data_IF_579654361152
#
_entry.id   IF_579654361152
#
_cell.length_a   1.000
_cell.length_b   1.000
_cell.length_c   1.000
_cell.angle_alpha   90.00
_cell.angle_beta   90.00
_cell.angle_gamma   90.00
#
_symmetry.space_group_name_H-M   'P 1'
#
loop_
_entity.id
_entity.type
_entity.pdbx_description
1 polymer ?
#
# COMPACT_ATOMS: atom_id res chain seq x y z
N UNK A 1 -7.52 -9.86 -7.75
CA UNK A 1 -7.29 -9.05 -6.92
C UNK A 1 -7.69 -9.45 -5.80
N UNK A 2 -6.88 -8.79 -4.32
CA UNK A 2 -7.62 -9.03 -2.61
C UNK A 2 -8.79 -8.34 -2.86
N UNK A 3 -9.66 -8.68 -2.24
CA UNK A 3 -10.67 -8.04 -1.42
C UNK A 3 -10.35 -7.76 0.22
N UNK A 4 -9.64 -6.34 -0.06
CA UNK A 4 -9.07 -5.32 1.28
C UNK A 4 -9.54 -5.26 2.24
N UNK A 5 -10.77 -5.37 2.33
CA UNK A 5 -12.11 -4.90 3.48
C UNK A 5 -11.34 -5.84 4.60
N UNK A 6 -11.46 -5.55 5.81
CA UNK A 6 -11.18 -5.99 6.80
C UNK A 6 -12.24 -5.17 8.32
N UNK A 7 -13.39 -5.46 8.37
CA UNK A 7 -13.87 -5.22 9.21
C UNK A 7 -13.30 -4.75 10.44
N UNK A 8 -12.92 -5.45 11.43
CA UNK A 8 -12.45 -5.27 12.60
C UNK A 8 -11.13 -4.38 12.74
N UNK A 9 -9.94 -4.32 12.05
CA UNK A 9 -9.21 -3.62 11.77
C UNK A 9 -9.73 -2.12 11.53
N UNK A 10 -10.72 -2.15 10.31
CA UNK A 10 -11.02 -1.13 10.07
C UNK A 10 -11.93 -0.04 11.39
N UNK A 11 -11.99 -0.51 12.17
CA UNK A 11 -12.90 -0.25 13.17
C UNK A 11 -12.05 0.63 14.30
N UNK A 12 -10.82 -0.57 14.35
CA UNK A 12 -9.79 0.34 15.02
C UNK A 12 -9.01 1.82 14.51
N UNK A 13 -8.61 1.40 13.22
CA UNK A 13 -8.21 2.46 12.03
C UNK A 13 -8.92 3.63 12.47
N UNK A 14 -10.78 3.51 12.44
CA UNK A 14 -11.13 4.57 12.08
C UNK A 14 -11.48 5.45 13.46
N UNK A 15 -11.46 4.71 14.52
CA UNK A 15 -10.98 5.02 16.03
C UNK A 15 -9.81 5.63 16.35
N UNK A 16 -8.86 5.48 15.14
CA UNK A 16 -7.91 6.34 15.33
C UNK A 16 -6.68 5.29 16.75
N UNK A 17 -7.32 3.81 16.70
CA UNK A 17 -6.75 3.08 18.12
C UNK A 17 -5.35 2.49 17.41
N UNK A 18 -4.53 2.78 16.72
CA UNK A 18 -3.55 2.23 15.72
C UNK A 18 -2.84 1.18 16.40
N UNK A 19 -2.27 1.29 18.06
CA UNK A 19 -1.74 0.48 18.71
C UNK A 19 -2.65 -1.26 18.56
N UNK A 20 -4.36 -0.43 18.77
CA UNK A 20 -4.57 -1.93 18.80
C UNK A 20 -4.87 -2.61 17.43
N UNK A 21 -5.39 -1.77 16.42
CA UNK A 21 -4.96 -2.42 15.14
C UNK A 21 -3.94 -3.30 14.80
N UNK A 22 -2.72 -2.30 15.11
CA UNK A 22 -1.29 -3.35 14.52
C UNK A 22 -1.41 -4.55 15.73
N UNK A 23 -1.60 -4.73 16.93
CA UNK A 23 -1.48 -5.86 17.54
C UNK A 23 -2.45 -6.47 16.94
N UNK A 24 -3.87 -6.60 16.80
CA UNK A 24 -5.01 -7.30 16.00
C UNK A 24 -4.63 -7.86 15.23
N UNK A 25 -4.10 -7.50 14.11
CA UNK A 25 -3.48 -7.20 12.57
C UNK A 25 -2.40 -8.23 12.49
N UNK A 26 -1.56 -7.92 13.33
CA UNK A 26 0.00 -8.73 13.47
C UNK A 26 -0.32 -10.17 14.23
N UNK A 27 -1.82 -10.42 15.56
CA UNK A 27 -1.89 -11.33 15.62
C UNK A 27 -2.72 -12.44 14.53
N UNK A 28 -3.38 -12.03 14.04
CA UNK A 28 -4.30 -12.40 13.33
C UNK A 28 -3.47 -13.20 11.65
N UNK A 29 -2.27 -12.23 11.17
CA UNK A 29 -1.48 -12.82 10.27
C UNK A 29 -0.66 -13.41 10.95
N UNK A 30 -0.11 -13.22 11.98
CA UNK A 30 0.84 -14.84 12.52
C UNK A 30 0.31 -16.48 12.81
N UNK A 31 -1.50 -16.13 13.30
CA UNK A 31 -1.75 -17.83 13.15
C UNK A 31 -2.47 -17.64 11.71
N UNK A 32 -2.31 -16.92 10.49
CA UNK A 32 -2.37 -17.61 9.51
C UNK A 32 -1.05 -16.50 8.09
N UNK A 33 -0.19 -16.98 8.75
CA UNK A 33 1.29 -16.27 8.20
C UNK A 33 1.32 -16.16 6.83
N UNK A 34 0.82 -17.68 5.77
CA UNK A 34 0.78 -17.36 4.68
C UNK A 34 -0.55 -16.79 3.79
N UNK A 35 -1.73 -16.10 4.72
CA UNK A 35 -2.81 -15.30 3.96
C UNK A 35 -1.73 -13.88 3.41
N UNK A 36 -1.39 -13.45 2.13
CA UNK A 36 -1.16 -12.56 1.73
C UNK A 36 -1.81 -11.03 1.87
N UNK A 37 -3.11 -11.00 2.00
CA UNK A 37 -3.47 -10.04 2.39
C UNK A 37 -3.49 -9.17 3.84
N UNK A 38 -3.72 -10.45 4.86
CA UNK A 38 -3.23 -9.85 5.72
C UNK A 38 -1.70 -9.45 6.33
N UNK A 39 -0.52 -9.89 5.52
CA UNK A 39 0.36 -9.46 5.37
C UNK A 39 0.34 -8.41 4.92
N UNK A 40 -0.08 -7.85 3.72
CA UNK A 40 0.00 -6.25 3.36
C UNK A 40 -1.04 -5.58 3.94
N UNK A 41 -2.13 -5.80 4.30
CA UNK A 41 -3.08 -4.98 5.18
C UNK A 41 -1.87 -4.54 6.69
N UNK A 42 -1.59 -5.29 7.21
CA UNK A 42 -0.59 -5.05 8.41
C UNK A 42 0.71 -4.18 7.95
N UNK A 43 1.34 -4.37 6.90
CA UNK A 43 2.23 -3.88 6.31
C UNK A 43 1.98 -2.84 5.88
N UNK A 44 1.40 -2.25 5.45
CA UNK A 44 0.65 -0.85 5.07
C UNK A 44 -0.05 -0.24 6.15
N UNK A 45 -0.83 -0.62 7.45
CA UNK A 45 -0.54 0.06 8.08
C UNK A 45 0.39 0.41 9.30
N UNK A 46 1.48 -0.39 8.98
CA UNK A 46 2.67 -0.53 10.06
C UNK A 46 3.57 0.85 9.19
N UNK A 47 3.51 0.66 7.69
CA UNK A 47 4.35 1.84 7.07
C UNK A 47 3.41 3.03 7.06
N UNK A 48 2.23 3.24 7.11
CA UNK A 48 1.21 4.82 7.60
C UNK A 48 2.02 5.12 8.57
N UNK A 49 2.02 4.44 9.12
CA UNK A 49 2.34 5.04 10.98
C UNK A 49 3.83 5.46 11.12
N UNK A 50 4.77 4.54 10.30
CA UNK A 50 6.11 5.21 10.28
C UNK A 50 6.40 6.35 9.60
N UNK A 51 5.74 6.58 8.47
CA UNK A 51 5.87 7.58 7.58
C UNK A 51 4.95 9.47 7.95
N UNK A 52 3.85 9.09 8.90
CA UNK A 52 3.13 10.06 9.36
C UNK A 52 3.89 11.25 10.05
N UNK A 53 3.58 12.48 9.55
CA UNK A 53 4.31 13.38 10.43
C UNK A 53 3.68 14.03 10.85
N UNK A 54 2.88 13.63 12.06
CA UNK A 54 1.83 14.44 13.32
C UNK A 54 0.38 14.39 12.33
N UNK A 55 0.20 14.07 11.02
CA UNK A 55 -1.44 14.44 10.64
C UNK A 55 -2.37 13.09 10.94
N UNK A 56 -1.56 12.21 11.38
CA UNK A 56 -2.54 11.12 11.97
C UNK A 56 -2.63 10.56 13.22
N UNK A 57 -1.07 10.98 14.11
CA UNK A 57 -1.11 10.35 15.29
C UNK A 57 -0.75 11.91 16.37
N UNK A 58 -1.38 11.89 17.06
CA UNK A 58 -0.34 12.64 18.59
C UNK A 58 1.15 11.86 18.49
N UNK A 59 2.43 12.64 17.79
CA UNK A 59 3.44 11.92 18.02
C UNK A 59 4.15 11.06 19.42
N UNK A 60 3.40 11.87 20.45
CA UNK A 60 3.92 11.57 21.42
C UNK A 60 3.09 10.24 22.55
N UNK A 61 2.31 9.71 21.90
CA UNK A 61 1.34 8.62 22.35
C UNK A 61 2.00 7.01 21.12
N UNK A 62 2.31 7.42 20.33
CA UNK A 62 2.66 5.96 19.28
C UNK A 62 4.39 5.54 19.51
N UNK A 63 4.41 4.91 19.77
CA UNK A 63 6.01 4.01 19.66
C UNK A 63 6.42 3.23 18.15
N UNK A 64 6.82 4.49 17.00
CA UNK A 64 6.89 3.96 15.92
C UNK A 64 7.77 2.85 15.65
N UNK A 65 8.74 2.62 16.52
CA UNK A 65 9.71 2.32 16.50
C UNK A 65 9.10 0.34 16.59
N UNK A 66 8.00 0.40 16.99
CA UNK A 66 7.34 -1.02 17.13
C UNK A 66 6.14 -1.11 15.93
N UNK A 67 5.50 -0.62 15.21
CA UNK A 67 5.39 -0.56 14.15
C UNK A 67 6.73 -1.00 13.14
N UNK A 68 8.01 -0.08 12.86
CA UNK A 68 8.93 -0.60 12.25
C UNK A 68 9.30 -2.06 12.23
N UNK A 69 9.54 -2.47 13.62
CA UNK A 69 9.95 -3.56 13.74
C UNK A 69 8.88 -5.25 12.80
N UNK A 70 7.88 -4.61 12.70
CA UNK A 70 6.83 -5.35 12.66
C UNK A 70 6.70 -5.39 11.21
N UNK A 71 6.94 -4.02 10.11
CA UNK A 71 6.91 -4.01 9.16
C UNK A 71 8.51 -5.08 8.03
N UNK A 72 9.59 -4.34 9.06
CA UNK A 72 10.92 -5.45 8.84
C UNK A 72 10.42 -6.90 8.59
N UNK A 73 9.69 -7.12 9.82
CA UNK A 73 9.84 -8.45 9.53
C UNK A 73 8.31 -9.03 8.60
N UNK A 74 7.48 -8.59 8.48
CA UNK A 74 6.57 -8.95 7.55
C UNK A 74 7.33 -8.46 5.95
N UNK A 75 7.93 -7.72 5.75
CA UNK A 75 9.04 -7.09 4.45
C UNK A 75 9.78 -8.87 4.68
N UNK A 76 10.90 -8.77 5.50
CA UNK A 76 11.38 -9.98 5.19
C UNK A 76 10.75 -11.59 4.99
N UNK A 77 9.45 -11.83 5.61
CA UNK A 77 9.00 -12.76 5.41
C UNK A 77 8.14 -13.01 3.87
N UNK A 78 7.54 -11.93 3.87
CA UNK A 78 6.64 -11.46 2.65
C UNK A 78 7.68 -11.63 0.80
N UNK A 79 9.28 -11.01 1.63
CA UNK A 79 10.07 -11.23 0.59
C UNK A 79 11.13 -12.91 -0.05
N UNK A 80 10.58 -13.54 1.05
CA UNK A 80 10.82 -15.06 1.12
C UNK A 80 9.47 -16.01 0.21
N UNK A 81 8.56 -15.41 0.89
CA UNK A 81 6.99 -16.42 0.68
C UNK A 81 6.56 -15.63 -0.84
N UNK A 82 6.27 -14.55 -1.37
CA UNK A 82 5.15 -13.90 -1.71
C UNK A 82 5.90 -13.02 -2.86
N UNK A 83 7.70 -13.23 -3.38
CA UNK A 83 8.25 -12.00 -3.94
C UNK A 83 7.63 -12.47 -5.70
N UNK A 84 6.85 -13.10 -5.80
CA UNK A 84 6.69 -13.59 -6.85
C UNK A 84 5.14 -12.98 -7.62
N UNK A 85 4.32 -12.86 -5.97
CA UNK A 85 2.84 -12.67 -6.22
C UNK A 85 2.79 -11.14 -6.82
N UNK A 86 1.76 -10.11 -7.83
CA UNK A 86 1.57 -9.23 -7.92
C UNK A 86 1.24 -8.51 -7.00
N UNK A 87 0.73 -8.60 -5.96
CA UNK A 87 0.09 -8.12 -4.53
C UNK A 87 1.12 -7.66 -4.17
N UNK A 88 2.43 -8.73 -3.48
CA UNK A 88 2.98 -8.26 -2.75
C UNK A 88 3.81 -7.13 -3.29
N UNK A 89 4.10 -7.18 -4.93
CA UNK A 89 5.20 -6.46 -6.17
C UNK A 89 4.75 -4.93 -5.40
N UNK A 90 2.90 -4.63 -5.94
CA UNK A 90 2.56 -3.23 -6.16
C UNK A 90 3.14 -2.60 -4.96
N UNK A 91 2.91 -3.54 -3.82
CA UNK A 91 2.04 -2.72 -2.70
C UNK A 91 3.55 -2.02 -1.90
N UNK A 92 4.74 -3.55 -1.91
CA UNK A 92 5.95 -2.93 -1.51
C UNK A 92 6.71 -1.93 -2.33
N UNK A 93 6.65 -2.27 -3.75
CA UNK A 93 6.88 -1.38 -4.50
C UNK A 93 6.51 0.31 -4.62
N UNK A 94 5.16 0.50 -4.23
CA UNK A 94 4.45 1.57 -4.18
C UNK A 94 5.38 2.28 -2.65
N UNK A 95 5.51 1.56 -1.47
CA UNK A 95 6.07 1.99 -0.44
C UNK A 95 7.37 2.09 -0.52
N UNK A 96 8.33 1.19 -1.15
CA UNK A 96 9.56 2.15 -1.01
C UNK A 96 9.44 2.91 -2.43
N UNK A 97 8.97 3.35 -3.76
CA UNK A 97 9.18 4.42 -4.07
C UNK A 97 8.84 6.01 -3.11
N UNK A 98 7.81 5.67 -2.38
CA UNK A 98 7.60 7.04 -1.34
C UNK A 98 8.55 7.29 -0.31
N UNK A 99 9.03 6.04 0.19
CA UNK A 99 10.21 6.14 1.06
C UNK A 99 10.83 5.34 1.23
N UNK A 100 11.67 5.60 0.41
CA UNK A 100 12.83 4.07 0.29
C UNK A 100 13.52 3.62 1.45
N UNK A 101 14.35 5.12 2.38
CA UNK A 101 14.56 5.07 3.81
C UNK A 101 14.09 4.27 4.84
N UNK A 102 12.97 4.22 4.45
CA UNK A 102 12.18 3.19 5.67
C UNK A 102 12.68 1.99 5.56
N UNK A 103 13.25 1.27 4.28
CA UNK A 103 13.85 -0.18 3.59
C UNK A 103 14.86 -0.39 3.57
N UNK A 104 15.74 0.62 3.57
CA UNK A 104 17.20 0.62 3.50
C UNK A 104 17.99 1.87 2.60
N UNK A 105 19.29 1.85 2.19
CA UNK A 105 19.60 2.73 1.05
C UNK A 105 18.25 3.78 -0.44
N UNK A 106 18.65 5.12 0.15
CA UNK A 106 17.51 5.91 -0.74
C UNK A 106 17.34 5.34 -2.01
N UNK A 107 18.85 5.19 -2.80
CA UNK A 107 18.60 5.14 -4.15
C UNK A 107 18.41 3.83 -4.94
N UNK A 108 18.74 2.86 -3.74
CA UNK A 108 18.91 1.22 -4.49
C UNK A 108 17.04 1.18 -4.16
N UNK A 109 16.50 1.73 -2.94
CA UNK A 109 14.94 0.90 -2.48
C UNK A 109 14.40 1.67 -3.28
N UNK A 110 14.67 3.25 -3.93
CA UNK A 110 13.53 3.74 -4.88
C UNK A 110 13.92 2.98 -6.27
N UNK A 111 14.49 2.80 -6.86
CA UNK A 111 14.85 1.70 -8.20
C UNK A 111 14.30 0.43 -8.13
N UNK A 112 14.67 0.15 -6.59
CA UNK A 112 13.64 -1.56 -6.39
C UNK A 112 12.34 -1.30 -6.24
N UNK A 113 11.97 -0.43 -5.68
CA UNK A 113 10.36 -0.20 -6.01
C UNK A 113 9.94 0.11 -7.00
N UNK A 114 10.10 0.94 -7.82
CA UNK A 114 10.44 1.28 -9.59
C UNK A 114 9.79 0.11 -10.32
N UNK A 115 10.83 -0.87 -10.10
CA UNK A 115 11.35 -2.32 -10.71
C UNK A 115 9.84 -2.84 -10.33
N UNK A 116 9.88 -3.03 -9.00
CA UNK A 116 8.83 -3.97 -8.46
C UNK A 116 7.07 -3.59 -9.40
N UNK A 117 6.85 -2.21 -9.08
CA UNK A 117 5.57 -1.75 -9.44
C UNK A 117 5.85 -2.31 -10.87
N UNK A 118 6.15 -2.40 -12.06
CA UNK A 118 6.88 -2.78 -13.29
C UNK A 118 6.33 -4.12 -13.38
N UNK A 119 7.34 -5.04 -12.53
CA UNK A 119 7.53 -6.16 -12.43
C UNK A 119 5.75 -7.06 -12.07
N UNK A 120 5.35 -6.54 -11.23
CA UNK A 120 3.40 -6.29 -10.89
C UNK A 120 2.58 -6.40 -12.17
N UNK A 121 2.65 -5.20 -12.11
CA UNK A 121 2.65 -4.85 -13.86
C UNK A 121 2.16 -6.34 -14.93
N UNK A 122 3.62 -6.55 -14.95
CA UNK A 122 3.65 -7.39 -16.60
C UNK A 122 2.83 -8.90 -16.01
N UNK A 123 2.70 -8.55 -14.51
CA UNK A 123 2.57 -10.39 -13.28
C UNK A 123 1.22 -10.67 -13.69
N UNK A 124 0.22 -9.20 -13.64
CA UNK A 124 -1.12 -9.34 -13.48
C UNK A 124 -2.00 -9.56 -14.63
N UNK A 125 -1.55 -9.79 -15.32
CA UNK A 125 -2.36 -10.04 -16.43
C UNK A 125 -3.36 -8.88 -16.57
N UNK A 126 -2.81 -7.80 -17.32
CA UNK A 126 -3.87 -6.55 -17.69
C UNK A 126 -4.70 -6.46 -16.23
N UNK A 127 -4.16 -6.19 -15.06
CA UNK A 127 -4.86 -5.93 -13.64
C UNK A 127 -4.93 -3.79 -13.92
N UNK A 128 -6.25 -3.27 -14.17
CA UNK A 128 -6.06 -2.39 -14.10
C UNK A 128 -5.50 -1.27 -12.63
N UNK A 129 -6.05 -1.13 -11.68
CA UNK A 129 -5.24 -0.82 -10.52
C UNK A 129 -3.99 -1.05 -10.51
N UNK A 130 -3.15 -1.99 -10.84
CA UNK A 130 -1.63 -2.30 -10.58
C UNK A 130 -1.64 -1.70 -11.88
N UNK A 131 -2.12 -1.44 -12.66
CA UNK A 131 -1.49 -0.45 -14.04
C UNK A 131 -1.47 0.55 -14.02
N UNK A 132 -2.55 1.18 -13.22
CA UNK A 132 -2.92 2.49 -12.48
C UNK A 132 -1.20 3.04 -11.54
N UNK A 133 -1.25 1.84 -10.13
CA UNK A 133 -0.01 2.66 -9.34
C UNK A 133 1.06 2.49 -10.23
N UNK A 134 1.47 1.34 -11.32
CA UNK A 134 2.72 1.88 -12.25
C UNK A 134 3.33 2.90 -12.58
N UNK A 135 1.83 3.39 -13.40
CA UNK A 135 2.24 4.56 -14.17
C UNK A 135 2.24 5.76 -13.78
N UNK A 136 1.05 5.53 -12.22
CA UNK A 136 1.44 7.02 -11.34
C UNK A 136 3.18 7.35 -11.14
N UNK A 137 4.05 6.23 -10.67
CA UNK A 137 5.45 6.54 -10.73
C UNK A 137 6.45 6.62 -11.98
N UNK A 138 5.82 7.05 -12.77
CA UNK A 138 6.18 7.70 -13.93
C UNK A 138 6.21 9.14 -14.57
N UNK A 139 7.06 9.76 -14.73
CA UNK A 139 7.02 11.18 -15.77
C UNK A 139 5.79 12.03 -16.27
N UNK A 140 5.34 12.66 -16.42
CA UNK A 140 4.04 13.51 -16.69
C UNK A 140 3.97 12.91 -18.10
N UNK A 141 4.93 12.98 -19.28
CA UNK A 141 4.94 12.73 -20.92
C UNK A 141 4.90 11.42 -20.76
N UNK A 142 5.74 10.45 -19.98
CA UNK A 142 5.47 8.92 -19.78
C UNK A 142 3.45 8.67 -19.47
N UNK A 143 3.07 9.38 -18.62
CA UNK A 143 1.79 9.05 -17.78
C UNK A 143 1.06 9.43 -18.96
N UNK A 144 0.67 10.60 -19.71
CA UNK A 144 0.51 11.20 -20.50
C UNK A 144 -0.17 10.06 -21.95
N UNK A 145 1.24 10.11 -22.63
CA UNK A 145 1.55 8.91 -23.66
C UNK A 145 0.72 7.26 -23.41
N UNK A 146 1.06 7.45 -21.95
CA UNK A 146 0.09 6.02 -22.08
C UNK A 146 -1.31 5.86 -21.47
N UNK A 147 -1.70 6.64 -21.35
CA UNK A 147 -3.31 6.91 -21.24
C UNK A 147 -3.26 6.94 -19.74
N UNK A 148 -2.75 7.49 -18.42
CA UNK A 148 -2.87 7.41 -17.02
C UNK A 148 -4.04 8.17 -16.94
N UNK A 149 -4.54 9.52 -17.12
CA UNK A 149 -5.91 10.01 -16.74
C UNK A 149 -6.97 9.20 -17.26
N UNK A 150 -7.25 9.00 -18.35
CA UNK A 150 -8.26 8.27 -18.59
C UNK A 150 -8.44 6.74 -18.35
N UNK A 151 -7.31 5.83 -17.85
CA UNK A 151 -7.43 4.94 -17.38
C UNK A 151 -8.01 5.27 -15.52
N UNK A 152 -7.50 6.02 -14.99
CA UNK A 152 -7.89 6.70 -13.72
C UNK A 152 -9.68 7.03 -13.91
N UNK A 153 -9.77 7.61 -14.69
CA UNK A 153 -11.33 7.61 -14.71
C UNK A 153 -11.87 5.91 -14.81
N UNK A 154 -11.91 5.33 -15.84
CA UNK A 154 -12.51 4.26 -16.28
C UNK A 154 -12.66 3.30 -14.98
N UNK A 155 -11.07 3.50 -14.08
CA UNK A 155 -11.03 2.31 -12.91
C UNK A 155 -12.01 2.93 -11.65
N UNK A 156 -12.99 3.90 -11.57
CA UNK A 156 -13.06 4.26 -10.39
C UNK A 156 -14.23 3.24 -9.85
N UNK A 157 -15.34 2.67 -10.23
CA UNK A 157 -16.64 1.62 -10.28
C UNK A 157 -15.21 0.27 -9.56
N UNK A 158 -14.47 -0.21 -9.98
CA UNK A 158 -13.17 -0.90 -9.88
C UNK A 158 -12.84 -0.81 -8.77
N UNK A 159 -12.06 0.52 -8.42
CA UNK A 159 -11.14 0.83 -6.97
C UNK A 159 -12.56 1.09 -5.84
N UNK A 160 -13.81 1.46 -5.92
CA UNK A 160 -14.48 1.34 -4.83
C UNK A 160 -15.25 -0.35 -4.39
N UNK A 161 -15.16 -1.68 -5.77
CA UNK A 161 -15.10 -2.43 -5.18
C UNK A 161 -14.28 -3.22 -4.58
N UNK A 162 -12.93 -2.69 -5.11
CA UNK A 162 -11.87 -2.95 -4.64
C UNK A 162 -11.57 -2.97 -3.23
N UNK A 163 -11.67 -1.52 -2.48
CA UNK A 163 -11.10 -1.19 -1.63
C UNK A 163 -13.06 -0.89 -0.59
N UNK A 164 -13.33 -1.62 -0.80
CA UNK A 164 -14.34 -1.66 0.16
C UNK A 164 -13.87 -1.70 1.89
N UNK A 165 -15.09 -1.15 2.48
CA UNK A 165 -14.63 -0.78 3.83
C UNK A 165 -14.21 0.32 4.06
N UNK A 166 -14.22 0.58 5.06
CA UNK A 166 -13.92 2.28 6.14
C UNK A 166 -12.66 2.20 6.47
N UNK A 167 -11.69 1.48 6.83
CA UNK A 167 -10.48 1.78 6.84
C UNK A 167 -9.33 2.76 6.18
N UNK A 168 -8.87 2.73 7.20
CA UNK A 168 -7.39 3.76 6.33
C UNK A 168 -7.02 3.50 5.22
N UNK A 169 -6.44 2.50 4.84
CA UNK A 169 -5.94 2.18 3.30
C UNK A 169 -7.11 2.43 2.26
N UNK A 170 -8.36 1.55 2.58
CA UNK A 170 -9.45 2.20 1.88
C UNK A 170 -9.08 3.79 1.35
N UNK A 171 -9.54 4.12 2.14
CA UNK A 171 -9.54 5.94 2.29
C UNK A 171 -8.35 6.25 1.96
N UNK A 172 -7.05 6.11 1.98
CA UNK A 172 -5.97 6.28 1.25
C UNK A 172 -5.89 6.31 -0.21
N UNK A 173 -6.16 5.09 -0.86
CA UNK A 173 -6.00 4.38 -1.64
C UNK A 173 -7.07 5.49 -3.32
N UNK A 174 -8.38 5.19 -2.59
CA UNK A 174 -9.21 5.91 -2.64
C UNK A 174 -9.38 7.19 -3.06
N UNK A 175 -8.49 8.24 -1.94
CA UNK A 175 -8.16 9.51 -2.30
C UNK A 175 -6.90 9.65 -3.40
N UNK A 176 -5.68 8.54 -3.27
CA UNK A 176 -5.16 8.61 -4.72
C UNK A 176 -5.52 8.85 -6.22
N UNK A 177 -6.39 7.85 -6.37
CA UNK A 177 -6.64 7.40 -7.47
C UNK A 177 -8.00 8.99 -7.70
N UNK A 178 -8.91 9.86 -6.85
CA UNK A 178 -9.57 10.61 -7.43
C UNK A 178 -8.67 11.73 -7.09
N UNK A 179 -7.40 12.21 -6.55
CA UNK A 179 -6.76 13.46 -6.51
C UNK A 179 -6.10 13.62 -8.03
N UNK A 180 -5.36 12.39 -8.16
CA UNK A 180 -4.96 12.54 -9.75
C UNK A 180 -5.93 12.67 -11.41
N UNK A 181 -7.60 12.74 -10.82
CA UNK A 181 -8.30 12.54 -12.00
C UNK A 181 -8.59 13.81 -11.73
N UNK A 182 -8.65 15.11 -10.41
CA UNK A 182 -8.81 16.23 -9.97
C UNK A 182 -7.88 17.09 -9.92
N UNK A 183 -6.57 16.50 -9.98
CA UNK A 183 -5.34 17.47 -10.27
C UNK A 183 -5.19 17.90 -11.65
N UNK A 184 -5.64 19.05 -12.22
CA UNK A 184 -6.19 20.03 -13.28
C UNK A 184 -6.42 19.32 -14.54
N UNK A 185 -8.18 19.73 -14.34
CA UNK A 185 -8.39 20.21 -15.06
C UNK A 185 -8.20 21.77 -15.22
#
# INVERSE_FOLDING_TARGET
>A
MINWEWTFADDFENNKDWDNARIYMYKQWSTDKYNIKKLLRTSFLCWTICIDNGNLIDSKMIKKEEFKKILDELFNFGLKFFRNEPDFLWMYGYMMTLTPMLFGDKNLFEQVGKQWKYEAYIKSNNNDIIKCIFLEGLDDESRNKLGYKQLCREIIPIIENTFKGNGYMQKYFKSLFLIDILAKS
#
